data_IF_003674080365
#
_entry.id   IF_003674080365
#
_cell.length_a   1.000
_cell.length_b   1.000
_cell.length_c   1.000
_cell.angle_alpha   90.00
_cell.angle_beta   90.00
_cell.angle_gamma   90.00
#
_symmetry.space_group_name_H-M   'P 1'
#
loop_
_entity.id
_entity.type
_entity.pdbx_description
1 polymer ?
#
# COMPACT_ATOMS: atom_id res chain seq x y z
N UNK A 1 -17.75 -16.20 15.96
CA UNK A 1 -16.89 -16.22 14.67
C UNK A 1 -17.68 -15.04 13.83
N UNK A 2 -17.06 -14.30 13.42
CA UNK A 2 -18.04 -13.08 12.72
C UNK A 2 -18.23 -13.60 11.57
N UNK A 3 -19.61 -13.00 11.49
CA UNK A 3 -20.64 -13.14 10.06
C UNK A 3 -19.70 -12.63 8.73
N UNK A 4 -19.95 -12.81 7.54
CA UNK A 4 -19.27 -12.14 6.15
C UNK A 4 -20.05 -10.95 6.12
N UNK A 5 -19.08 -10.02 5.76
CA UNK A 5 -19.82 -8.83 5.64
C UNK A 5 -20.39 -9.03 3.65
N UNK A 6 -21.62 -8.08 3.30
CA UNK A 6 -22.35 -8.31 2.06
C UNK A 6 -22.61 -6.22 1.97
N UNK A 7 -22.83 -6.38 0.62
CA UNK A 7 -22.80 -5.20 0.01
C UNK A 7 -22.69 -4.22 0.45
N UNK A 8 -24.47 -5.05 1.34
CA UNK A 8 -25.30 -3.98 2.01
C UNK A 8 -24.72 -3.17 3.37
N UNK A 9 -23.26 -3.86 3.72
CA UNK A 9 -22.69 -3.07 4.80
C UNK A 9 -21.70 -2.01 4.48
N UNK A 10 -21.40 -2.33 2.59
CA UNK A 10 -20.52 -0.89 2.96
C UNK A 10 -21.85 0.40 1.94
N UNK A 11 -21.66 0.81 3.23
CA UNK A 11 -22.87 1.90 3.19
C UNK A 11 -21.94 3.06 2.81
N UNK A 12 -22.14 4.14 1.62
CA UNK A 12 -21.47 5.56 1.10
C UNK A 12 -21.57 6.50 2.60
N UNK A 13 -19.83 6.84 2.70
CA UNK A 13 -19.36 7.49 3.69
C UNK A 13 -18.90 6.23 4.69
N UNK A 14 -18.59 5.23 4.34
CA UNK A 14 -18.13 4.28 5.33
C UNK A 14 -16.21 4.39 5.44
N UNK A 15 -16.13 4.46 6.06
CA UNK A 15 -14.16 5.11 6.59
C UNK A 15 -13.73 3.29 7.49
N UNK A 16 -13.55 2.39 6.59
CA UNK A 16 -12.60 1.31 7.32
C UNK A 16 -11.30 1.43 7.57
N UNK A 17 -10.57 1.44 8.51
CA UNK A 17 -8.86 1.48 8.52
C UNK A 17 -8.60 0.02 8.31
N UNK A 18 -7.28 0.34 7.63
CA UNK A 18 -6.65 -1.03 7.46
C UNK A 18 -5.48 -1.16 8.25
N UNK A 19 -5.40 -0.65 8.68
CA UNK A 19 -4.26 -0.48 10.00
C UNK A 19 -3.15 0.07 9.49
N UNK A 20 -1.77 -0.54 9.75
CA UNK A 20 -0.66 0.47 9.75
C UNK A 20 0.48 -0.60 9.05
N UNK A 21 1.20 -0.53 8.39
CA UNK A 21 2.45 -1.51 8.03
C UNK A 21 3.83 -0.57 7.54
N UNK A 22 4.84 -1.61 8.77
CA UNK A 22 5.86 -0.80 8.91
C UNK A 22 7.22 -1.13 7.55
N UNK A 23 7.50 -0.14 6.52
CA UNK A 23 8.22 -0.63 5.22
C UNK A 23 9.17 -0.66 5.62
N UNK A 24 10.43 -1.22 5.38
CA UNK A 24 11.55 -1.77 6.00
C UNK A 24 12.25 -0.87 4.11
N UNK A 25 13.75 -1.18 4.05
CA UNK A 25 14.36 -0.51 3.18
C UNK A 25 14.94 -2.06 2.27
N UNK A 26 15.06 -2.59 3.00
CA UNK A 26 15.20 -4.25 2.51
C UNK A 26 13.91 -4.45 1.62
N UNK A 27 12.56 -4.65 2.02
CA UNK A 27 11.54 -4.67 1.58
C UNK A 27 11.20 -4.14 -0.21
N UNK A 28 11.66 -2.44 0.18
CA UNK A 28 11.59 -1.80 -1.08
C UNK A 28 12.36 -2.16 -1.98
N UNK A 29 14.12 -2.37 -1.43
CA UNK A 29 15.02 -2.71 -2.61
C UNK A 29 14.47 -4.21 -3.39
N UNK A 30 14.24 -5.31 -2.59
CA UNK A 30 14.03 -6.71 -3.00
C UNK A 30 12.57 -6.09 -4.12
N UNK A 31 11.62 -5.93 -3.63
CA UNK A 31 10.19 -5.57 -4.73
C UNK A 31 10.78 -4.61 -5.86
N UNK A 32 11.78 -3.44 -5.63
CA UNK A 32 12.03 -3.09 -7.01
C UNK A 32 12.83 -4.07 -7.78
N UNK A 33 13.58 -4.65 -7.16
CA UNK A 33 15.05 -5.19 -7.67
C UNK A 33 14.10 -5.88 -8.88
N UNK A 34 12.97 -6.81 -8.22
CA UNK A 34 11.99 -8.05 -9.48
C UNK A 34 11.05 -7.18 -10.57
N UNK A 35 10.59 -6.48 -9.68
CA UNK A 35 9.03 -5.60 -10.41
C UNK A 35 9.26 -4.24 -10.91
N UNK A 36 10.23 -3.30 -10.35
CA UNK A 36 10.28 -1.92 -10.51
C UNK A 36 11.89 -1.06 -10.49
N UNK A 37 12.83 -1.75 -11.04
CA UNK A 37 14.28 -1.57 -10.53
C UNK A 37 14.80 -0.55 -11.71
N UNK A 38 14.24 0.98 -11.02
CA UNK A 38 14.43 2.21 -10.94
C UNK A 38 15.24 2.33 -9.83
N UNK A 39 16.41 3.32 -10.08
CA UNK A 39 17.68 3.73 -9.34
C UNK A 39 17.30 4.44 -7.91
N UNK A 40 15.74 4.85 -7.63
CA UNK A 40 15.47 5.80 -6.64
C UNK A 40 14.36 4.59 -5.47
N UNK A 41 14.55 3.00 -6.59
CA UNK A 41 14.24 2.25 -5.52
C UNK A 41 15.28 1.07 -5.37
N UNK A 42 16.03 1.03 -5.35
CA UNK A 42 17.15 0.69 -5.38
C UNK A 42 18.13 1.11 -4.60
N UNK A 43 18.42 2.31 -4.65
CA UNK A 43 19.54 2.85 -4.11
C UNK A 43 19.38 3.97 -3.47
N UNK A 44 19.94 4.31 -2.07
CA UNK A 44 19.35 5.35 -1.19
C UNK A 44 19.72 6.72 -1.41
N UNK A 45 21.41 6.52 -1.67
CA UNK A 45 21.80 7.31 -2.24
C UNK A 45 21.43 8.13 -3.70
N UNK A 46 21.40 7.54 -4.92
CA UNK A 46 20.51 7.50 -5.83
C UNK A 46 19.13 8.71 -5.81
N UNK A 47 18.32 8.13 -4.16
CA UNK A 47 17.23 8.41 -4.62
C UNK A 47 17.14 9.84 -4.30
N UNK A 48 18.58 9.80 -3.33
CA UNK A 48 17.99 11.41 -2.69
C UNK A 48 18.44 12.21 -3.46
N UNK A 49 18.88 11.83 -4.38
CA UNK A 49 19.34 12.91 -5.69
C UNK A 49 18.39 12.58 -6.55
N UNK A 50 17.18 12.03 -6.11
CA UNK A 50 15.99 11.91 -7.24
C UNK A 50 15.27 13.11 -7.11
N UNK A 51 13.80 13.35 -7.66
CA UNK A 51 12.83 14.03 -7.39
C UNK A 51 12.47 13.57 -5.73
N UNK A 52 12.30 12.19 -5.65
CA UNK A 52 11.73 11.55 -4.54
C UNK A 52 12.37 12.02 -3.24
N UNK A 53 13.68 12.60 -3.42
CA UNK A 53 13.94 13.35 -1.91
C UNK A 53 14.55 11.93 -1.26
N UNK A 54 14.72 10.48 -1.34
CA UNK A 54 14.73 9.71 -0.31
C UNK A 54 14.24 8.42 -0.90
N UNK A 55 15.32 7.02 -0.59
CA UNK A 55 14.56 5.58 -0.94
C UNK A 55 13.13 5.53 -0.52
N UNK A 56 12.06 5.60 -1.69
CA UNK A 56 11.16 5.37 -1.47
C UNK A 56 10.27 3.79 -2.33
N UNK A 57 9.16 3.68 -1.75
CA UNK A 57 8.78 1.99 -2.90
C UNK A 57 8.05 2.75 -3.52
N UNK A 58 8.17 1.56 -4.81
CA UNK A 58 7.63 1.75 -6.20
C UNK A 58 5.92 2.09 -5.66
N UNK A 59 5.05 2.67 -6.62
CA UNK A 59 3.99 2.69 -6.21
C UNK A 59 3.43 1.70 -6.47
N UNK A 60 3.47 0.98 -7.31
CA UNK A 60 3.08 -0.42 -7.42
C UNK A 60 3.37 -1.62 -6.01
N UNK A 61 4.30 -1.06 -5.53
CA UNK A 61 4.45 -2.01 -4.08
C UNK A 61 3.62 -1.25 -2.74
N UNK A 62 3.02 0.32 -2.73
CA UNK A 62 2.21 0.86 -2.19
C UNK A 62 0.86 0.54 -2.63
N UNK A 63 0.97 0.16 -3.74
CA UNK A 63 -0.50 -0.46 -3.91
C UNK A 63 -1.19 -1.87 -3.43
N UNK A 64 0.56 -2.54 -3.55
CA UNK A 64 0.45 -4.20 -2.71
C UNK A 64 0.40 -3.97 -1.31
N UNK A 65 0.75 -2.91 -0.70
CA UNK A 65 0.89 -2.98 1.03
C UNK A 65 -0.76 -2.86 1.24
N UNK A 66 -1.30 -1.72 0.76
CA UNK A 66 -3.02 -1.69 0.53
C UNK A 66 -3.18 -2.69 0.49
N UNK A 67 -3.67 -3.46 -0.95
CA UNK A 67 -4.16 -4.98 -0.62
C UNK A 67 -4.00 -5.73 0.36
N UNK A 68 -2.76 -5.70 0.54
CA UNK A 68 -2.59 -6.41 1.89
C UNK A 68 -3.27 -6.04 2.82
N UNK A 69 -3.60 -4.95 3.76
CA UNK A 69 -3.98 -4.56 4.47
C UNK A 69 -5.93 -4.63 4.24
N UNK A 70 -5.86 -4.06 2.85
CA UNK A 70 -7.78 -4.17 3.05
C UNK A 70 -7.77 -5.91 3.25
N UNK A 71 -7.02 -6.46 2.43
CA UNK A 71 -7.51 -8.54 2.94
C UNK A 71 -7.60 -8.42 4.26
N UNK A 72 -6.68 -8.28 4.93
CA UNK A 72 -6.57 -8.43 6.53
C UNK A 72 -7.88 -7.91 7.47
N UNK A 73 -8.23 -6.43 6.72
CA UNK A 73 -9.14 -5.72 7.14
C UNK A 73 -10.80 -6.07 6.96
N UNK A 74 -10.78 -6.33 5.79
CA UNK A 74 -12.22 -6.78 5.59
C UNK A 74 -12.49 -8.14 4.16
N UNK A 75 -11.46 -7.67 3.46
CA UNK A 75 -12.01 -8.55 2.01
C UNK A 75 -11.75 -10.06 2.90
N UNK A 76 -11.44 -10.78 3.77
CA UNK A 76 -11.28 -11.81 3.87
C UNK A 76 -12.73 -12.34 4.92
N UNK A 77 -13.52 -11.35 5.20
CA UNK A 77 -14.67 -11.06 6.16
C UNK A 77 -15.48 -10.99 5.15
N UNK A 78 -15.44 -10.62 3.79
CA UNK A 78 -16.92 -10.48 3.12
C UNK A 78 -17.11 -11.61 2.18
N UNK A 79 -18.36 -11.35 1.65
CA UNK A 79 -18.84 -12.57 1.03
C UNK A 79 -18.22 -11.69 -0.67
N UNK A 80 -17.34 -11.11 -1.11
CA UNK A 80 -16.87 -10.44 -2.09
C UNK A 80 -15.89 -11.65 -3.07
N UNK A 81 -16.01 -12.40 -4.64
CA UNK A 81 -15.42 -13.07 -5.08
C UNK A 81 -14.07 -12.71 -5.71
N UNK A 82 -14.19 -11.59 -6.39
CA UNK A 82 -13.42 -10.87 -7.48
C UNK A 82 -13.38 -9.64 -7.86
N UNK A 83 -12.23 -8.91 -8.03
CA UNK A 83 -12.58 -7.65 -8.61
C UNK A 83 -12.26 -7.60 -10.12
N UNK A 84 -12.88 -6.86 -10.78
CA UNK A 84 -12.81 -6.37 -12.18
C UNK A 84 -11.11 -5.42 -12.36
N UNK A 85 -10.81 -5.13 -11.58
CA UNK A 85 -10.33 -4.20 -11.88
C UNK A 85 -9.95 -2.90 -10.86
N UNK A 86 -9.97 -1.97 -11.39
CA UNK A 86 -9.38 -0.34 -11.04
C UNK A 86 -9.49 0.86 -11.95
N UNK A 87 -10.33 1.70 -11.70
CA UNK A 87 -10.18 3.14 -12.85
C UNK A 87 -9.48 3.72 -12.82
N UNK A 88 -8.51 3.73 -11.38
CA UNK A 88 -7.41 4.82 -11.27
C UNK A 88 -6.99 4.96 -10.28
N UNK A 89 -5.75 4.93 -10.37
CA UNK A 89 -4.68 4.75 -9.34
C UNK A 89 -3.66 5.82 -9.22
N UNK A 90 -3.82 7.11 -8.31
CA UNK A 90 -2.77 8.03 -8.07
C UNK A 90 -1.85 7.57 -7.10
N UNK A 91 -0.61 8.01 -6.78
CA UNK A 91 0.39 8.12 -6.11
C UNK A 91 0.58 9.39 -5.60
N UNK A 92 0.02 9.94 -4.95
CA UNK A 92 -0.04 11.75 -4.30
C UNK A 92 1.11 12.08 -3.49
N UNK A 93 1.88 11.03 -2.84
CA UNK A 93 3.08 11.22 -2.18
C UNK A 93 3.82 9.93 -2.23
N UNK A 94 5.26 10.08 -2.70
CA UNK A 94 6.59 9.13 -2.24
C UNK A 94 6.03 8.63 -0.80
N UNK A 95 6.35 7.23 -0.96
CA UNK A 95 6.01 6.61 0.09
C UNK A 95 8.02 5.85 0.88
N UNK A 96 8.38 6.93 1.67
CA UNK A 96 9.73 6.88 2.16
C UNK A 96 10.05 5.33 2.88
N UNK A 97 10.84 4.56 2.74
CA UNK A 97 11.36 3.61 3.34
C UNK A 97 11.85 4.05 5.10
N UNK A 98 11.65 3.41 6.24
CA UNK A 98 12.04 4.28 7.35
C UNK A 98 12.10 2.97 8.28
N UNK A 99 12.60 3.27 9.50
CA UNK A 99 12.52 2.52 10.42
C UNK A 99 11.45 3.24 11.59
N UNK A 100 11.09 4.25 11.81
CA UNK A 100 9.93 5.12 12.64
C UNK A 100 8.47 4.44 11.71
N UNK A 101 7.74 4.71 13.20
CA UNK A 101 6.39 4.43 13.09
C UNK A 101 5.86 5.44 12.14
N UNK A 102 6.49 6.80 12.13
CA UNK A 102 5.59 7.83 10.89
C UNK A 102 5.75 7.54 9.48
N UNK A 103 6.34 6.53 9.09
CA UNK A 103 6.55 5.85 7.91
C UNK A 103 5.47 4.75 7.93
N UNK A 104 4.72 4.51 8.83
CA UNK A 104 3.37 3.68 8.80
C UNK A 104 2.92 4.29 7.47
N UNK A 105 1.62 3.12 6.63
CA UNK A 105 0.78 3.63 5.91
C UNK A 105 -0.53 3.25 6.48
N UNK A 106 -1.06 4.84 6.44
CA UNK A 106 -2.75 4.63 6.74
C UNK A 106 -3.70 4.39 5.63
N UNK A 107 -4.91 3.54 5.19
CA UNK A 107 -5.33 3.64 4.11
C UNK A 107 -6.89 3.05 4.66
N UNK A 108 -7.49 4.25 3.52
CA UNK A 108 -8.94 4.09 4.18
C UNK A 108 -10.07 3.60 3.03
N UNK A 109 -10.94 2.88 2.73
CA UNK A 109 -12.19 2.89 1.67
C UNK A 109 -13.24 3.66 1.95
N UNK A 110 -13.43 4.76 1.10
CA UNK A 110 -14.27 5.60 0.93
C UNK A 110 -15.66 5.13 0.68
#
# INVERSE_FOLDING_TARGET
MSELLHYEDFTEGLVIPFGTYHLTEDEVIAYAREWDPQPMHLDAEAATRSVLGGLSASGWQTSAIMVRLAVEAYANRSAAMASNGMEEVKWLKPVHAGERDEHSIEFNMI
#
